data_IF_962344659148
#
_entry.id   IF_962344659148
#
_cell.length_a   1.000
_cell.length_b   1.000
_cell.length_c   1.000
_cell.angle_alpha   90.00
_cell.angle_beta   90.00
_cell.angle_gamma   90.00
#
_symmetry.space_group_name_H-M   'P 1'
#
loop_
_entity.id
_entity.type
_entity.pdbx_description
1 polymer ?
#
# COMPACT_ATOMS: atom_id res chain seq x y z
N UNK A 1 -4.45 4.50 -15.89
CA UNK A 1 -4.39 3.83 -17.25
C UNK A 1 -5.49 4.65 -18.32
N UNK A 2 -5.45 6.32 -17.79
CA UNK A 2 -6.14 7.26 -18.39
C UNK A 2 -5.64 8.80 -18.09
N UNK A 3 -6.59 9.95 -18.15
CA UNK A 3 -5.94 11.31 -17.44
C UNK A 3 -6.87 11.25 -16.17
N UNK A 4 -7.49 10.37 -15.67
CA UNK A 4 -8.01 10.49 -14.63
C UNK A 4 -9.49 10.49 -14.56
N UNK A 5 -10.21 11.15 -15.84
CA UNK A 5 -11.30 11.53 -16.04
C UNK A 5 -12.29 10.77 -16.76
N UNK A 6 -11.86 9.55 -17.47
CA UNK A 6 -12.52 8.81 -18.31
C UNK A 6 -12.99 7.81 -17.16
N UNK A 7 -14.13 7.86 -17.32
CA UNK A 7 -15.11 6.63 -16.00
C UNK A 7 -14.99 5.02 -15.88
N UNK A 8 -13.91 4.63 -16.53
CA UNK A 8 -13.22 3.51 -16.62
C UNK A 8 -12.59 3.07 -15.24
N UNK A 9 -13.34 1.53 -14.20
CA UNK A 9 -12.63 1.27 -13.19
C UNK A 9 -11.89 -0.21 -13.37
N UNK A 10 -10.90 -0.64 -13.81
CA UNK A 10 -10.65 -2.30 -13.31
C UNK A 10 -10.07 -2.71 -11.89
N UNK A 11 -11.13 -3.30 -11.65
CA UNK A 11 -11.50 -3.86 -10.65
C UNK A 11 -10.57 -5.09 -10.08
N UNK A 12 -9.78 -5.96 -11.36
CA UNK A 12 -8.65 -6.34 -11.01
C UNK A 12 -7.59 -6.06 -10.08
N UNK A 13 -7.60 -5.35 -10.00
CA UNK A 13 -6.10 -4.16 -8.90
C UNK A 13 -6.70 -4.57 -7.40
N UNK A 14 -8.12 -4.80 -6.91
CA UNK A 14 -8.44 -5.07 -5.56
C UNK A 14 -7.56 -4.35 -4.60
N UNK A 15 -7.79 -3.17 -4.39
CA UNK A 15 -7.60 -2.08 -3.55
C UNK A 15 -8.10 -2.53 -2.57
N UNK A 16 -7.03 -3.22 -1.24
CA UNK A 16 -7.38 -3.07 0.19
C UNK A 16 -7.85 -1.99 1.19
N UNK A 17 -7.68 -0.69 0.57
CA UNK A 17 -7.18 0.77 1.31
C UNK A 17 -6.65 0.81 2.42
N UNK A 18 -5.29 -0.50 2.45
CA UNK A 18 -4.44 -0.41 3.47
C UNK A 18 -3.48 0.75 3.78
N UNK A 19 -2.89 1.47 4.56
CA UNK A 19 -2.58 2.64 4.93
C UNK A 19 -1.14 2.45 5.93
N UNK A 20 -0.51 3.49 6.58
CA UNK A 20 -0.15 3.32 7.97
C UNK A 20 -0.17 4.77 8.11
N UNK A 21 -0.33 4.67 9.99
CA UNK A 21 -0.75 5.74 10.71
C UNK A 21 0.69 5.84 11.26
N UNK A 22 1.69 6.52 11.25
CA UNK A 22 2.75 7.00 12.02
C UNK A 22 2.10 7.86 13.17
N UNK A 23 2.43 7.54 14.60
CA UNK A 23 2.17 8.36 15.81
C UNK A 23 3.09 8.56 16.78
N UNK A 24 3.90 9.97 17.28
CA UNK A 24 4.64 10.56 18.21
C UNK A 24 4.47 10.34 19.40
N UNK A 25 5.48 9.88 20.19
CA UNK A 25 5.48 9.59 21.60
C UNK A 25 6.48 9.99 22.21
N UNK A 26 6.19 11.04 23.63
CA UNK A 26 7.32 11.00 24.50
C UNK A 26 7.97 10.32 25.26
N UNK A 27 7.23 9.11 25.42
CA UNK A 27 7.74 7.98 26.08
C UNK A 27 7.76 6.58 25.65
N UNK A 28 8.33 5.57 25.47
CA UNK A 28 8.24 4.59 25.02
C UNK A 28 7.04 3.35 25.37
N UNK A 29 5.96 2.69 25.23
CA UNK A 29 5.34 1.80 26.34
C UNK A 29 6.51 0.67 26.85
N UNK A 30 5.82 0.36 27.83
CA UNK A 30 6.14 -1.57 28.02
C UNK A 30 5.83 -2.29 27.68
N UNK A 31 6.87 -3.43 26.76
CA UNK A 31 6.13 -4.10 25.97
C UNK A 31 4.84 -5.18 26.47
N UNK A 32 5.53 -5.39 27.88
CA UNK A 32 4.17 -6.51 28.72
C UNK A 32 2.54 -5.60 28.83
N UNK A 33 2.89 -4.38 29.23
CA UNK A 33 1.50 -3.53 29.94
C UNK A 33 0.85 -3.45 27.84
N UNK A 34 1.74 -3.18 26.76
CA UNK A 34 1.55 -2.84 25.48
C UNK A 34 0.80 -4.33 24.94
N UNK A 35 1.25 -5.61 25.64
CA UNK A 35 0.54 -7.14 25.31
C UNK A 35 -0.63 -7.01 25.99
N UNK A 36 -0.54 -6.80 27.53
CA UNK A 36 -1.98 -6.84 27.81
C UNK A 36 -3.14 -5.85 27.27
N UNK A 37 -2.68 -4.79 26.78
CA UNK A 37 -4.08 -4.12 25.92
C UNK A 37 -4.24 -4.61 25.14
N UNK A 38 -3.12 -4.83 24.20
CA UNK A 38 -3.65 -5.56 23.02
C UNK A 38 -4.73 -6.76 23.03
N UNK A 39 -4.47 -7.92 24.06
CA UNK A 39 -5.09 -8.71 24.54
C UNK A 39 -6.43 -8.48 25.22
N UNK A 40 -6.76 -7.40 25.57
CA UNK A 40 -8.22 -6.74 25.75
C UNK A 40 -8.65 -6.06 24.83
N UNK A 41 -8.33 -5.27 24.23
CA UNK A 41 -8.61 -4.78 22.78
C UNK A 41 -9.45 -5.84 21.85
N UNK A 42 -8.28 -6.68 21.61
CA UNK A 42 -8.70 -8.22 20.91
C UNK A 42 -10.65 -8.82 21.52
N UNK A 43 -10.90 -8.85 22.81
CA UNK A 43 -11.58 -9.39 23.13
C UNK A 43 -13.10 -8.09 23.72
N UNK A 44 -13.53 -7.09 23.11
CA UNK A 44 -13.70 -5.97 23.38
C UNK A 44 -14.06 -5.84 21.48
N UNK A 45 -15.15 -5.39 21.19
CA UNK A 45 -16.23 -5.25 20.42
C UNK A 45 -15.71 -3.96 19.86
N UNK A 46 -14.69 -3.43 19.05
CA UNK A 46 -15.33 -2.17 18.63
C UNK A 46 -15.67 -1.60 17.19
N UNK A 47 -16.22 -0.14 17.77
CA UNK A 47 -17.15 0.22 16.27
C UNK A 47 -16.54 1.58 15.77
N UNK A 48 -16.76 1.57 14.21
CA UNK A 48 -17.01 2.92 14.00
C UNK A 48 -18.35 2.94 12.46
N UNK A 49 -19.07 4.12 13.18
CA UNK A 49 -20.40 4.07 12.26
C UNK A 49 -21.31 2.81 12.77
N UNK A 50 -21.20 1.93 13.51
CA UNK A 50 -22.33 0.70 13.82
C UNK A 50 -21.33 -1.00 12.80
N UNK A 51 -20.03 0.40 11.80
CA UNK A 51 -19.21 -0.68 11.35
C UNK A 51 -18.64 -1.80 12.35
N UNK A 52 -18.52 -2.82 12.90
CA UNK A 52 -17.85 -3.80 13.76
C UNK A 52 -16.18 -3.78 12.72
N UNK A 53 -15.11 -3.60 13.62
CA UNK A 53 -13.93 -2.97 13.30
C UNK A 53 -13.14 -5.24 13.27
N UNK A 54 -12.70 -5.15 12.27
CA UNK A 54 -11.82 -6.31 12.19
C UNK A 54 -10.53 -6.03 12.65
N UNK A 55 -10.01 -6.96 13.66
CA UNK A 55 -9.06 -7.24 13.73
C UNK A 55 -7.49 -8.01 13.17
N UNK A 56 -7.15 -6.99 11.94
CA UNK A 56 -6.59 -7.45 10.59
C UNK A 56 -4.56 -7.76 11.42
N UNK A 57 -4.07 -7.21 12.40
CA UNK A 57 -3.41 -6.93 13.01
C UNK A 57 -2.04 -8.62 13.08
N UNK A 58 -0.63 -8.04 12.51
CA UNK A 58 -1.04 -9.89 12.66
C UNK A 58 -0.72 -10.98 11.73
N UNK A 59 -1.05 -10.33 10.67
CA UNK A 59 -1.85 -11.09 9.90
C UNK A 59 -0.98 -10.24 8.68
N UNK A 60 -0.48 -11.49 7.94
CA UNK A 60 0.41 -10.88 6.69
C UNK A 60 1.65 -9.88 6.76
N UNK A 61 1.39 -8.87 6.47
CA UNK A 61 2.46 -7.49 6.28
C UNK A 61 1.75 -6.40 7.42
N UNK A 62 0.54 -6.69 8.16
CA UNK A 62 -0.28 -5.55 8.62
C UNK A 62 0.52 -5.60 10.07
N UNK A 63 1.28 -4.96 11.05
CA UNK A 63 1.66 -4.88 12.48
C UNK A 63 1.61 -3.57 13.19
N UNK A 64 2.23 -3.50 14.44
CA UNK A 64 2.33 -2.58 14.95
C UNK A 64 3.76 -2.38 15.92
N UNK A 65 4.11 -1.44 15.35
CA UNK A 65 5.55 -1.54 15.93
C UNK A 65 5.87 0.05 16.61
N UNK A 66 6.70 -0.36 17.63
CA UNK A 66 7.53 1.31 18.03
C UNK A 66 8.98 1.55 18.09
N UNK A 67 9.50 2.60 18.03
CA UNK A 67 11.12 2.77 17.16
C UNK A 67 11.27 3.84 18.10
N UNK A 68 12.22 4.46 18.15
CA UNK A 68 13.44 5.16 18.53
C UNK A 68 13.23 5.83 17.17
N UNK A 69 13.15 7.37 17.14
CA UNK A 69 13.57 8.46 16.10
C UNK A 69 14.95 9.02 16.46
N UNK A 70 15.07 8.56 15.33
CA UNK A 70 16.37 9.59 14.80
C UNK A 70 15.67 11.05 13.91
N UNK A 71 16.19 12.09 14.10
CA UNK A 71 16.36 13.13 13.46
C UNK A 71 17.38 13.67 12.16
N UNK A 72 16.69 13.92 10.74
CA UNK A 72 17.63 14.29 9.86
C UNK A 72 17.46 15.20 9.23
N UNK A 73 16.87 15.70 9.75
CA UNK A 73 16.26 17.38 8.99
C UNK A 73 15.44 17.91 10.07
N UNK A 74 15.09 19.10 9.58
CA UNK A 74 15.06 20.81 10.17
C UNK A 74 13.70 20.24 11.33
N UNK A 75 12.52 19.61 10.98
CA UNK A 75 11.61 19.08 11.38
C UNK A 75 11.41 18.04 13.33
N UNK A 76 11.25 18.83 14.05
CA UNK A 76 10.85 18.42 14.67
C UNK A 76 10.50 17.46 15.32
N UNK A 77 10.60 16.37 15.49
CA UNK A 77 9.86 15.07 16.55
C UNK A 77 9.89 14.57 17.57
N UNK A 78 9.27 13.93 18.27
CA UNK A 78 9.05 13.18 19.51
C UNK A 78 9.65 12.00 18.99
N UNK A 79 10.64 11.68 20.40
CA UNK A 79 12.24 11.00 20.75
C UNK A 79 11.19 9.13 20.14
N UNK A 80 9.92 8.73 20.62
CA UNK A 80 9.57 7.76 19.52
C UNK A 80 8.40 8.19 18.95
N UNK A 81 8.35 7.18 18.19
CA UNK A 81 7.56 6.93 17.14
C UNK A 81 6.55 5.43 17.46
N UNK A 82 5.41 5.31 17.03
CA UNK A 82 4.68 4.16 16.75
C UNK A 82 4.31 3.87 14.87
N UNK A 83 4.44 2.68 14.61
CA UNK A 83 3.67 2.69 13.55
C UNK A 83 2.47 1.65 13.33
N UNK A 84 1.31 1.74 12.85
CA UNK A 84 -0.07 0.54 12.66
C UNK A 84 -0.03 0.97 11.08
N UNK A 85 -0.11 -0.31 10.54
CA UNK A 85 -0.29 -0.91 9.75
C UNK A 85 -1.23 -1.55 8.78
N UNK A 86 -2.39 -1.41 8.81
CA UNK A 86 -4.04 -1.80 8.36
C UNK A 86 -4.59 -1.66 7.30
N UNK A 87 -5.36 -2.55 6.70
CA UNK A 87 -6.49 -2.31 6.18
C UNK A 87 -7.87 -2.22 6.73
N UNK A 88 -8.81 -2.20 5.56
CA UNK A 88 -10.50 -2.57 5.58
C UNK A 88 -10.78 -3.49 4.81
N UNK A 89 -10.38 -4.87 5.31
CA UNK A 89 -11.37 -6.13 5.11
C UNK A 89 -12.54 -5.97 5.59
N UNK A 90 -13.47 -5.74 5.91
CA UNK A 90 -14.87 -5.03 6.23
C UNK A 90 -15.56 -4.83 4.88
N UNK A 91 -14.87 -3.99 3.95
CA UNK A 91 -14.90 -3.35 2.58
C UNK A 91 -15.04 -4.41 1.73
N UNK A 92 -14.73 -5.61 1.67
CA UNK A 92 -14.10 -6.45 0.39
C UNK A 92 -15.14 -6.84 -0.12
N UNK A 93 -16.15 -7.52 0.35
CA UNK A 93 -17.56 -8.00 0.49
C UNK A 93 -19.17 -6.66 0.25
N UNK A 94 -19.96 -7.27 0.24
CA UNK A 94 -21.46 -6.86 -0.03
C UNK A 94 -21.92 -6.39 1.21
N UNK A 95 -20.92 -6.64 2.30
CA UNK A 95 -21.87 -6.36 3.75
C UNK A 95 -22.05 -4.66 3.81
N UNK A 96 -21.58 -4.09 2.97
CA UNK A 96 -21.55 -2.71 3.77
C UNK A 96 -21.38 -1.29 2.50
N UNK A 97 -21.99 -2.08 1.30
CA UNK A 97 -21.73 -1.58 -0.16
C UNK A 97 -21.51 -2.44 -0.99
N UNK A 98 -21.04 -1.63 -2.23
CA UNK A 98 -20.82 -3.03 -3.14
C UNK A 98 -19.15 -3.48 -3.50
N UNK A 99 -18.84 -3.51 -2.51
CA UNK A 99 -17.71 -3.89 -1.86
C UNK A 99 -16.41 -3.92 -2.82
N UNK A 100 -15.01 -4.20 -2.45
CA UNK A 100 -14.02 -3.52 -3.05
C UNK A 100 -13.13 -4.97 -4.01
N UNK A 101 -13.71 -6.33 -3.97
CA UNK A 101 -12.97 -6.98 -4.32
C UNK A 101 -13.79 -7.94 -5.88
N UNK A 102 -13.46 -7.69 -6.49
CA UNK A 102 -14.61 -8.73 -7.63
C UNK A 102 -14.96 -10.26 -7.35
N UNK A 103 -13.74 -11.15 -6.81
CA UNK A 103 -13.90 -12.43 -6.48
C UNK A 103 -14.89 -12.54 -5.58
N UNK A 104 -15.07 -11.77 -4.49
CA UNK A 104 -15.95 -12.02 -3.12
C UNK A 104 -17.23 -11.19 -3.54
N UNK A 105 -17.12 -10.12 -3.65
CA UNK A 105 -18.96 -9.52 -4.35
C UNK A 105 -19.66 -10.02 -5.42
N UNK A 106 -20.79 -10.11 -4.82
CA UNK A 106 -21.57 -10.58 -5.95
C UNK A 106 -21.76 -9.01 -6.70
N UNK A 107 -21.99 -8.36 -6.29
CA UNK A 107 -22.61 -6.78 -6.15
C UNK A 107 -21.86 -6.45 -7.84
N UNK A 108 -20.44 -6.67 -7.50
CA UNK A 108 -19.19 -5.89 -8.68
C UNK A 108 -19.55 -7.25 -9.87
N UNK A 109 -19.39 -8.39 -9.62
CA UNK A 109 -19.72 -9.42 -10.99
C UNK A 109 -20.78 -9.28 -11.51
N UNK A 110 -22.07 -8.47 -10.92
CA UNK A 110 -23.40 -8.37 -11.88
C UNK A 110 -23.04 -6.92 -12.54
N UNK A 111 -21.93 -6.51 -12.07
CA UNK A 111 -22.18 -4.88 -13.14
C UNK A 111 -20.98 -4.92 -13.55
N UNK A 112 -20.18 -5.54 -14.06
CA UNK A 112 -19.02 -5.17 -14.10
C UNK A 112 -18.74 -6.05 -15.18
N UNK A 113 -18.21 -5.64 -16.39
CA UNK A 113 -17.90 -5.84 -17.85
C UNK A 113 -16.72 -6.65 -18.30
N UNK A 114 -17.08 -8.40 -18.77
CA UNK A 114 -15.59 -9.18 -18.29
C UNK A 114 -15.24 -8.80 -20.34
N UNK A 115 -14.41 -8.89 -20.22
CA UNK A 115 -13.38 -8.47 -21.46
C UNK A 115 -11.80 -8.69 -21.37
N UNK A 116 -11.97 -10.02 -22.39
CA UNK A 116 -10.83 -10.67 -22.80
C UNK A 116 -9.60 -9.99 -23.15
N UNK A 117 -8.31 -9.88 -22.59
CA UNK A 117 -7.22 -8.89 -23.10
C UNK A 117 -5.99 -9.51 -22.94
N UNK A 118 -4.88 -8.94 -23.74
CA UNK A 118 -3.46 -9.82 -23.95
C UNK A 118 -3.05 -9.68 -22.52
N UNK A 119 -3.55 -8.90 -21.17
CA UNK A 119 -3.42 -9.07 -19.97
C UNK A 119 -3.71 -10.36 -19.15
N UNK A 120 -4.88 -11.23 -19.84
CA UNK A 120 -5.72 -12.16 -19.27
C UNK A 120 -7.51 -11.10 -19.41
N UNK A 121 -8.16 -11.53 -18.27
CA UNK A 121 -9.51 -11.37 -18.93
C UNK A 121 -9.50 -10.30 -17.58
N UNK A 122 -10.41 -9.33 -17.97
CA UNK A 122 -10.54 -7.87 -17.07
C UNK A 122 -11.75 -7.87 -16.59
N UNK A 123 -12.46 -7.28 -15.87
CA UNK A 123 -13.64 -6.77 -14.88
C UNK A 123 -13.71 -5.32 -14.78
N UNK A 124 -14.32 -4.84 -16.20
CA UNK A 124 -14.68 -3.00 -15.55
C UNK A 124 -15.65 -2.60 -15.82
N UNK A 125 -15.16 -1.71 -14.65
CA UNK A 125 -16.65 -0.50 -14.30
C UNK A 125 -16.84 0.28 -15.30
N UNK A 126 -18.25 1.21 -15.78
CA UNK A 126 -18.06 2.04 -16.44
C UNK A 126 -19.18 3.16 -15.93
N UNK A 127 -18.74 4.72 -16.37
CA UNK A 127 -19.84 5.29 -15.95
C UNK A 127 -20.42 5.42 -14.64
N UNK A 128 -21.51 5.25 -14.01
CA UNK A 128 -22.29 5.29 -13.17
C UNK A 128 -21.80 4.32 -12.26
N UNK A 129 -20.99 2.96 -12.85
CA UNK A 129 -20.83 2.00 -11.75
C UNK A 129 -19.44 2.40 -11.36
N UNK A 130 -18.48 2.90 -12.57
CA UNK A 130 -17.42 3.41 -11.78
C UNK A 130 -17.33 4.76 -11.32
N UNK A 131 -18.38 5.41 -11.16
CA UNK A 131 -18.88 6.71 -9.70
C UNK A 131 -18.38 5.74 -8.71
N UNK A 132 -20.06 4.94 -8.37
CA UNK A 132 -19.91 4.45 -7.25
C UNK A 132 -19.12 3.28 -6.71
N UNK A 133 -18.03 3.22 -7.35
CA UNK A 133 -16.95 2.55 -6.76
C UNK A 133 -16.03 3.30 -6.14
N UNK A 134 -15.85 4.41 -6.86
CA UNK A 134 -14.66 5.22 -6.96
C UNK A 134 -15.17 6.24 -5.21
N UNK A 135 -16.81 6.42 -5.39
CA UNK A 135 -17.18 6.83 -4.28
C UNK A 135 -17.26 6.08 -2.94
N UNK A 136 -17.54 4.42 -3.16
CA UNK A 136 -17.45 3.77 -2.23
C UNK A 136 -15.99 3.76 -1.77
N UNK A 137 -14.74 3.30 -2.87
CA UNK A 137 -13.31 3.23 -2.13
C UNK A 137 -13.12 4.56 -1.37
N UNK A 138 -12.98 5.73 -1.79
CA UNK A 138 -13.10 6.98 -0.93
C UNK A 138 -13.52 6.20 0.90
N UNK A 139 -14.93 6.31 0.52
CA UNK A 139 -15.89 5.96 2.41
C UNK A 139 -14.45 4.39 2.66
N UNK A 140 -14.55 3.37 2.45
CA UNK A 140 -13.53 2.44 2.95
C UNK A 140 -11.96 3.50 3.36
N UNK A 141 -11.56 4.08 2.41
CA UNK A 141 -10.03 4.55 3.14
C UNK A 141 -10.35 5.42 3.94
N UNK A 142 -11.36 5.94 3.94
CA UNK A 142 -11.81 7.28 5.49
C UNK A 142 -12.04 5.95 6.81
N UNK A 143 -12.68 4.67 6.51
CA UNK A 143 -12.31 4.17 7.45
C UNK A 143 -11.47 3.32 8.07
N UNK A 144 -10.63 3.11 6.94
CA UNK A 144 -9.21 2.27 7.17
C UNK A 144 -8.54 3.56 7.99
N UNK A 145 -8.48 4.34 7.52
CA UNK A 145 -7.81 5.51 8.67
C UNK A 145 -8.23 6.15 10.27
N UNK A 146 -9.93 5.40 9.87
CA UNK A 146 -10.49 6.00 11.18
C UNK A 146 -9.86 4.92 12.35
N UNK A 147 -10.12 3.49 11.72
CA UNK A 147 -10.14 2.17 12.07
C UNK A 147 -8.45 2.52 12.78
N UNK A 148 -7.32 2.83 12.07
CA UNK A 148 -5.97 3.00 12.66
C UNK A 148 -6.03 3.92 14.00
N UNK A 149 -6.90 5.37 13.71
CA UNK A 149 -6.70 5.93 14.61
C UNK A 149 -7.58 5.47 16.06
N UNK A 150 -8.51 4.66 15.98
CA UNK A 150 -9.29 3.79 16.81
C UNK A 150 -8.67 3.01 17.84
N UNK A 151 -7.88 2.29 17.15
CA UNK A 151 -7.03 1.43 17.32
C UNK A 151 -5.75 1.93 18.10
N UNK A 152 -4.95 2.88 17.93
CA UNK A 152 -4.11 3.45 18.40
C UNK A 152 -4.48 4.38 19.28
N UNK A 153 -5.91 4.83 19.78
CA UNK A 153 -6.31 5.19 21.00
C UNK A 153 -6.45 4.21 22.03
N UNK A 154 -6.73 3.20 21.35
CA UNK A 154 -6.83 2.18 22.28
C UNK A 154 -5.71 1.25 23.09
N UNK A 155 -4.62 1.61 22.15
CA UNK A 155 -3.18 1.31 22.76
C UNK A 155 -1.97 2.43 23.23
N UNK A 156 -2.53 3.36 22.84
CA UNK A 156 -1.81 4.52 23.34
C UNK A 156 -2.01 6.00 24.19
N UNK A 157 -3.14 5.37 23.89
CA UNK A 157 -4.26 6.51 24.66
C UNK A 157 -4.44 7.87 23.76
N UNK A 158 -4.55 9.22 23.86
CA UNK A 158 -4.73 9.64 22.64
C UNK A 158 -4.02 10.72 23.02
N UNK A 159 -3.43 10.70 23.41
CA UNK A 159 -1.72 11.91 24.00
C UNK A 159 -0.47 11.41 23.15
N UNK A 160 -0.97 11.89 21.62
CA UNK A 160 0.05 11.28 20.72
C UNK A 160 -0.15 12.69 19.90
N UNK A 161 0.75 12.68 18.49
CA UNK A 161 0.79 13.11 17.42
C UNK A 161 0.99 12.80 16.37
N UNK A 162 -0.15 13.16 15.54
CA UNK A 162 -0.21 12.19 14.54
C UNK A 162 0.72 13.09 13.12
N UNK A 163 1.92 12.03 12.96
CA UNK A 163 2.38 13.11 12.33
C UNK A 163 2.05 12.76 10.49
N UNK A 164 1.58 11.07 10.47
CA UNK A 164 1.00 10.56 8.83
C UNK A 164 0.25 9.66 9.28
N UNK A 165 -1.29 9.84 8.64
CA UNK A 165 -2.37 8.73 8.06
C UNK A 165 -2.39 8.21 6.82
N UNK A 166 -1.77 7.78 6.40
CA UNK A 166 -1.45 7.73 5.01
C UNK A 166 -1.83 6.36 4.30
N UNK A 167 -2.73 6.10 3.36
CA UNK A 167 -3.41 5.31 2.48
C UNK A 167 -2.32 4.66 1.24
N UNK A 168 -1.53 3.61 1.20
CA UNK A 168 -0.59 3.11 -0.07
C UNK A 168 -1.46 2.19 -1.01
N UNK A 169 -2.44 1.97 -1.02
CA UNK A 169 -3.69 1.09 -1.87
C UNK A 169 -5.00 1.74 -1.91
N UNK A 170 -5.01 2.58 -3.01
CA UNK A 170 -6.03 3.03 -3.58
C UNK A 170 -6.59 4.09 -4.53
N UNK A 171 -7.76 4.33 -4.94
CA UNK A 171 -7.90 4.91 -6.48
C UNK A 171 -7.64 6.28 -5.81
N UNK A 172 -6.83 7.05 -6.80
CA UNK A 172 -7.25 8.17 -6.55
C UNK A 172 -7.89 9.12 -7.27
N UNK A 173 -8.27 8.78 -8.64
CA UNK A 173 -9.29 8.64 -9.29
C UNK A 173 -9.36 7.73 -10.20
N UNK A 174 -10.85 7.43 -11.32
CA UNK A 174 -10.97 6.49 -11.93
C UNK A 174 -9.85 5.78 -12.89
N UNK A 175 -8.84 6.57 -13.06
CA UNK A 175 -7.79 5.74 -13.70
C UNK A 175 -6.45 5.79 -13.25
N UNK A 176 -6.32 6.38 -12.13
CA UNK A 176 -5.09 6.15 -11.62
C UNK A 176 -5.30 5.35 -9.76
N UNK A 177 -4.23 4.10 -9.53
CA UNK A 177 -4.10 3.18 -9.13
C UNK A 177 -2.80 2.98 -8.37
N UNK A 178 -2.98 3.65 -6.87
CA UNK A 178 -1.70 3.36 -6.04
C UNK A 178 -1.66 1.62 -5.71
N UNK A 179 -0.60 1.06 -5.85
CA UNK A 179 -0.62 -0.33 -5.37
C UNK A 179 0.49 -0.62 -4.51
N UNK A 180 0.56 -0.41 -3.46
CA UNK A 180 2.31 -0.46 -2.92
C UNK A 180 3.16 0.67 -2.87
N UNK A 181 2.61 1.92 -3.16
CA UNK A 181 2.85 3.38 -3.27
C UNK A 181 2.03 4.17 -2.31
N UNK A 182 3.02 4.92 -1.59
CA UNK A 182 2.47 6.21 -1.01
C UNK A 182 2.11 7.23 -2.30
N UNK A 183 0.61 8.34 -2.37
CA UNK A 183 0.88 9.30 -3.28
C UNK A 183 1.41 10.81 -2.61
N UNK A 184 2.41 11.18 -3.37
CA UNK A 184 2.81 12.65 -3.42
C UNK A 184 2.54 13.38 -3.58
N UNK A 185 1.26 13.39 -4.26
CA UNK A 185 0.77 14.84 -5.03
C UNK A 185 -0.13 15.27 -3.73
N UNK A 186 0.78 16.54 -3.61
CA UNK A 186 -0.31 17.68 -2.75
C UNK A 186 -1.53 18.12 -2.79
N UNK A 187 -1.91 17.80 -4.25
CA UNK A 187 -3.14 18.48 -4.42
C UNK A 187 -3.76 17.41 -4.46
N UNK A 188 -3.40 16.18 -4.22
CA UNK A 188 -4.60 15.08 -3.82
C UNK A 188 -5.46 15.03 -2.38
N UNK A 189 -7.08 15.30 -2.16
CA UNK A 189 -7.37 15.09 -1.38
C UNK A 189 -7.23 14.43 -0.03
N UNK A 190 -6.77 12.57 -0.72
CA UNK A 190 -6.90 11.87 -0.15
C UNK A 190 -5.56 11.61 0.79
N UNK A 191 -4.19 12.58 0.58
CA UNK A 191 -3.10 12.67 0.85
C UNK A 191 -2.91 13.74 1.93
N UNK A 192 -3.25 13.31 3.33
CA UNK A 192 -3.26 14.31 4.28
C UNK A 192 -1.79 15.13 5.28
N UNK A 193 -0.58 14.62 4.48
CA UNK A 193 0.18 15.29 4.35
C UNK A 193 1.72 14.92 3.53
N UNK A 194 2.62 15.70 3.08
CA UNK A 194 3.96 15.82 2.22
C UNK A 194 5.08 14.91 3.45
N UNK A 195 4.68 13.99 4.51
CA UNK A 195 5.59 12.99 5.47
C UNK A 195 4.94 11.41 4.77
N UNK A 196 6.02 10.56 4.64
CA UNK A 196 5.25 9.54 4.61
C UNK A 196 6.46 8.37 5.07
N UNK A 197 5.38 7.30 5.49
CA UNK A 197 6.41 6.16 5.89
C UNK A 197 6.87 5.07 4.91
N UNK A 198 8.31 4.58 4.91
CA UNK A 198 8.70 3.63 4.13
C UNK A 198 9.26 2.60 5.21
N UNK A 199 7.86 1.49 5.46
CA UNK A 199 8.60 0.20 6.19
C UNK A 199 9.12 -0.97 5.79
N UNK A 200 10.38 -1.25 6.10
CA UNK A 200 11.24 -2.29 5.66
C UNK A 200 10.60 -3.86 5.74
N UNK A 201 11.66 -3.88 7.10
CA UNK A 201 10.93 -5.24 7.83
C UNK A 201 11.05 -5.17 9.48
N UNK A 202 10.43 -6.20 10.10
CA UNK A 202 10.53 -5.29 11.65
C UNK A 202 11.87 -5.36 12.50
N UNK A 203 12.68 -5.62 12.09
CA UNK A 203 13.98 -5.68 12.68
C UNK A 203 15.31 -5.18 11.87
N UNK A 204 14.52 -4.01 11.01
CA UNK A 204 15.36 -3.47 10.06
C UNK A 204 14.54 -1.73 10.37
N UNK A 205 15.67 -0.69 10.65
CA UNK A 205 15.66 0.65 11.02
C UNK A 205 14.13 1.35 9.29
N UNK A 206 13.06 1.87 9.89
CA UNK A 206 12.30 2.66 8.96
C UNK A 206 12.41 4.07 8.82
N UNK A 207 12.18 4.46 7.48
CA UNK A 207 12.42 5.85 7.09
C UNK A 207 10.89 6.66 6.89
N UNK A 208 11.36 8.09 7.56
CA UNK A 208 9.92 9.00 6.78
C UNK A 208 10.69 9.82 6.12
N UNK A 209 10.05 10.30 4.87
CA UNK A 209 10.15 10.77 3.77
C UNK A 209 9.86 12.32 3.80
N UNK A 210 10.80 13.12 3.26
CA UNK A 210 9.19 14.28 2.43
C UNK A 210 9.08 13.69 1.54
N UNK A 211 8.08 13.64 0.84
CA UNK A 211 8.02 13.25 -0.62
C UNK A 211 8.19 14.83 -1.60
N UNK A 212 8.45 13.97 -2.39
CA UNK A 212 8.98 15.10 -3.88
C UNK A 212 8.17 14.49 -4.56
N UNK A 213 7.61 15.57 -6.15
CA UNK A 213 6.88 15.41 -7.17
C UNK A 213 7.72 15.07 -8.28
N UNK A 214 6.98 13.50 -8.08
CA UNK A 214 7.75 13.15 -9.86
C UNK A 214 8.77 12.45 -10.30
N UNK A 215 9.24 12.12 -10.82
CA UNK A 215 10.68 11.73 -12.23
C UNK A 215 10.73 13.24 -12.70
N UNK A 216 11.55 13.49 -12.51
CA UNK A 216 12.75 14.45 -13.30
C UNK A 216 13.36 14.18 -14.46
N UNK A 217 12.89 14.83 -15.41
CA UNK A 217 13.64 14.42 -17.11
C UNK A 217 15.15 13.94 -16.88
N UNK A 218 15.88 14.42 -16.00
CA UNK A 218 17.12 13.88 -15.40
C UNK A 218 16.89 12.68 -14.99
N UNK A 219 16.29 12.69 -13.98
CA UNK A 219 16.07 11.01 -13.38
C UNK A 219 15.46 10.18 -14.51
N UNK A 220 14.40 10.68 -15.35
CA UNK A 220 14.20 9.84 -16.79
C UNK A 220 15.25 9.48 -17.66
N UNK A 221 15.98 10.31 -17.89
CA UNK A 221 16.87 10.27 -18.51
C UNK A 221 18.17 9.31 -18.44
N UNK A 222 18.59 9.46 -17.08
CA UNK A 222 19.50 8.45 -16.17
C UNK A 222 19.44 7.24 -16.26
N UNK A 223 18.00 6.81 -16.19
CA UNK A 223 17.17 5.20 -16.11
C UNK A 223 16.86 5.00 -17.91
N UNK A 224 17.19 5.55 -18.77
CA UNK A 224 17.02 5.38 -20.14
C UNK A 224 15.71 4.89 -20.65
N UNK A 225 14.45 5.99 -19.93
CA UNK A 225 13.30 6.15 -20.22
C UNK A 225 12.96 7.24 -20.34
N UNK A 226 13.42 8.29 -20.89
CA UNK A 226 13.02 9.31 -21.00
C UNK A 226 12.86 9.44 -22.95
N UNK A 227 13.40 8.51 -23.49
CA UNK A 227 12.87 8.95 -25.14
C UNK A 227 12.00 7.77 -25.48
N UNK A 228 12.31 6.52 -24.40
CA UNK A 228 10.82 5.73 -24.88
C UNK A 228 9.28 6.01 -24.22
N UNK A 229 9.44 7.22 -23.27
CA UNK A 229 8.39 7.96 -22.90
C UNK A 229 7.68 8.72 -23.54
N UNK A 230 8.51 9.89 -24.12
CA UNK A 230 8.37 10.65 -25.36
C UNK A 230 7.91 9.80 -26.78
N UNK A 231 8.50 8.60 -27.07
CA UNK A 231 7.72 7.77 -28.12
C UNK A 231 6.25 7.30 -27.94
N UNK A 232 6.23 7.48 -26.60
CA UNK A 232 5.12 6.64 -26.13
C UNK A 232 3.83 7.13 -25.73
N UNK A 233 4.11 8.50 -25.86
CA UNK A 233 3.57 9.81 -25.62
C UNK A 233 2.96 9.91 -23.79
N UNK A 234 3.91 8.81 -22.77
CA UNK A 234 3.47 9.08 -21.53
C UNK A 234 4.61 9.85 -20.88
N UNK A 235 5.45 10.64 -20.73
CA UNK A 235 6.47 11.24 -20.80
C UNK A 235 5.19 12.06 -19.67
N UNK A 236 4.23 12.93 -20.03
CA UNK A 236 3.71 13.85 -18.74
C UNK A 236 3.29 12.72 -17.88
N UNK A 237 2.81 11.57 -18.28
CA UNK A 237 2.18 10.73 -17.01
C UNK A 237 2.93 10.70 -15.93
N UNK A 238 4.30 9.83 -16.37
CA UNK A 238 5.75 9.35 -15.82
C UNK A 238 6.31 10.88 -14.87
N UNK A 239 6.54 12.02 -15.40
CA UNK A 239 6.32 13.29 -14.80
C UNK A 239 5.52 13.43 -13.62
N UNK A 240 4.66 12.94 -13.68
CA UNK A 240 3.03 13.37 -12.96
C UNK A 240 2.53 12.06 -11.48
N UNK A 241 3.56 11.14 -12.01
CA UNK A 241 3.73 9.69 -11.28
C UNK A 241 2.98 9.95 -9.73
N UNK A 242 3.64 10.94 -9.20
CA UNK A 242 4.11 11.26 -7.59
C UNK A 242 4.03 10.25 -6.68
N UNK A 243 5.06 9.42 -7.12
CA UNK A 243 5.22 7.82 -5.99
C UNK A 243 6.28 8.22 -5.13
N UNK A 244 5.91 7.33 -4.33
CA UNK A 244 7.40 7.07 -3.31
C UNK A 244 6.84 5.41 -2.61
N UNK A 245 7.71 5.03 -2.38
CA UNK A 245 7.55 3.39 -2.04
C UNK A 245 7.31 3.19 -0.19
N UNK A 246 6.12 2.71 -0.24
CA UNK A 246 5.61 2.41 0.94
C UNK A 246 6.70 1.48 2.05
N UNK A 247 7.12 0.55 1.55
CA UNK A 247 8.08 -0.10 1.95
C UNK A 247 9.04 -1.27 1.28
N UNK A 248 9.57 -2.14 2.15
CA UNK A 248 10.55 -2.83 1.63
C UNK A 248 10.22 -3.47 -0.18
N UNK A 249 8.50 -3.83 0.08
CA UNK A 249 8.19 -5.46 -0.66
C UNK A 249 9.06 -6.72 -0.84
N UNK A 250 7.98 -7.54 -1.35
CA UNK A 250 8.35 -8.93 -1.34
C UNK A 250 9.56 -9.52 -2.40
N UNK A 251 10.08 -10.06 -2.33
CA UNK A 251 11.14 -10.35 -2.98
C UNK A 251 11.21 -12.48 -2.87
N UNK A 252 11.27 -13.10 -3.90
CA UNK A 252 11.08 -14.09 -3.99
C UNK A 252 12.77 -14.74 -4.54
N UNK A 253 13.67 -15.07 -3.33
CA UNK A 253 14.98 -15.69 -3.79
C UNK A 253 15.63 -16.57 -4.41
N UNK A 254 14.83 -17.49 -5.07
CA UNK A 254 14.84 -18.42 -5.66
C UNK A 254 14.25 -17.98 -7.24
N UNK A 255 13.26 -17.03 -6.95
CA UNK A 255 12.85 -17.16 -8.77
C UNK A 255 13.31 -15.81 -9.23
N UNK A 256 14.00 -15.97 -10.75
CA UNK A 256 13.89 -14.55 -11.27
C UNK A 256 13.07 -14.29 -12.13
N UNK A 257 12.07 -14.61 -12.77
CA UNK A 257 10.85 -14.05 -13.35
C UNK A 257 9.22 -15.31 -13.69
N UNK A 258 8.46 -14.73 -13.58
CA UNK A 258 7.26 -15.17 -14.48
C UNK A 258 8.10 -15.24 -15.76
N UNK A 259 7.78 -16.78 -16.30
CA UNK A 259 7.93 -17.31 -17.87
C UNK A 259 6.83 -17.05 -18.39
N UNK A 260 5.93 -17.68 -18.18
CA UNK A 260 4.23 -17.62 -18.13
C UNK A 260 3.87 -17.92 -17.43
N UNK A 261 2.18 -17.99 -17.63
CA UNK A 261 1.08 -18.11 -16.82
C UNK A 261 0.44 -19.33 -17.85
N UNK A 262 0.21 -20.41 -16.83
CA UNK A 262 -0.51 -21.86 -17.53
C UNK A 262 -1.87 -21.99 -16.77
N UNK A 263 -2.86 -21.80 -17.62
CA UNK A 263 -4.38 -22.02 -17.08
C UNK A 263 -4.96 -23.18 -17.26
N UNK A 264 -5.42 -24.34 -16.40
CA UNK A 264 -5.85 -25.45 -16.70
C UNK A 264 -6.96 -25.75 -15.69
N UNK A 265 -8.56 -25.72 -16.41
CA UNK A 265 -9.96 -25.75 -15.57
C UNK A 265 -9.93 -24.25 -14.89
N UNK A 266 -10.26 -24.54 -13.30
CA UNK A 266 -10.22 -22.80 -12.63
C UNK A 266 -9.06 -22.82 -11.78
N UNK A 267 -7.79 -23.39 -12.54
CA UNK A 267 -6.57 -23.24 -11.81
C UNK A 267 -5.50 -21.90 -12.74
N UNK A 268 -5.09 -21.20 -12.27
CA UNK A 268 -3.97 -20.45 -12.53
C UNK A 268 -2.13 -21.06 -12.05
N UNK A 269 -1.50 -21.29 -12.87
CA UNK A 269 0.05 -21.59 -12.46
C UNK A 269 0.90 -20.84 -12.92
N UNK A 270 2.03 -20.90 -12.37
CA UNK A 270 3.17 -19.81 -12.59
C UNK A 270 4.66 -20.19 -13.02
N UNK A 271 4.49 -20.65 -14.17
CA UNK A 271 6.04 -20.84 -15.01
C UNK A 271 7.38 -19.97 -14.73
N UNK A 272 8.03 -20.58 -13.35
CA UNK A 272 8.87 -19.80 -13.34
C UNK A 272 10.53 -19.53 -12.94
N UNK A 273 11.38 -19.05 -14.14
CA UNK A 273 12.51 -19.57 -13.89
C UNK A 273 13.47 -18.76 -12.67
N UNK A 274 14.21 -20.47 -12.15
CA UNK A 274 15.08 -20.33 -10.83
C UNK A 274 16.21 -19.24 -11.09
N UNK A 275 16.54 -18.58 -9.95
CA UNK A 275 17.89 -17.68 -9.99
C UNK A 275 19.25 -18.28 -10.54
N UNK A 276 19.23 -19.84 -9.60
CA UNK A 276 20.67 -20.24 -10.01
C UNK A 276 20.51 -21.62 -11.21
N UNK A 277 19.39 -21.59 -12.10
CA UNK A 277 19.26 -22.26 -13.12
C UNK A 277 18.61 -21.91 -14.15
N UNK A 278 18.74 -20.94 -15.01
CA UNK A 278 17.49 -21.02 -15.66
C UNK A 278 16.90 -21.81 -16.60
N UNK A 279 17.65 -22.90 -17.02
CA UNK A 279 17.14 -24.40 -17.29
C UNK A 279 16.14 -24.88 -16.38
N UNK A 280 15.82 -24.66 -15.52
CA UNK A 280 14.88 -25.53 -14.60
C UNK A 280 13.54 -24.57 -14.43
N UNK A 281 12.71 -24.79 -14.60
CA UNK A 281 11.35 -24.33 -13.77
C UNK A 281 11.03 -24.56 -12.43
N UNK A 282 10.12 -23.40 -11.57
CA UNK A 282 9.54 -24.13 -10.87
C UNK A 282 7.80 -23.55 -11.08
N UNK A 283 6.97 -24.58 -10.66
CA UNK A 283 5.61 -24.15 -11.35
C UNK A 283 5.08 -23.87 -9.79
N UNK A 284 4.41 -22.78 -9.42
CA UNK A 284 3.97 -22.76 -8.72
C UNK A 284 2.56 -22.25 -8.90
N UNK A 285 1.26 -22.33 -7.95
CA UNK A 285 -0.03 -22.09 -8.34
C UNK A 285 -0.43 -20.72 -7.14
N UNK A 286 0.34 -20.89 -5.80
CA UNK A 286 0.07 -20.13 -4.62
C UNK A 286 1.54 -19.72 -4.36
N UNK A 287 1.76 -18.23 -4.87
CA UNK A 287 2.83 -16.96 -4.48
C UNK A 287 2.73 -17.33 -3.01
N UNK A 288 1.87 -16.95 -2.42
CA UNK A 288 1.71 -17.15 -0.51
C UNK A 288 2.53 -18.24 -0.40
N UNK A 289 2.40 -19.33 -0.78
CA UNK A 289 3.23 -20.69 -0.31
C UNK A 289 4.90 -20.40 -0.46
N UNK A 290 5.34 -19.12 -0.94
CA UNK A 290 6.85 -19.46 -1.40
C UNK A 290 7.80 -18.09 -0.31
N UNK A 291 8.19 -19.33 0.36
CA UNK A 291 9.42 -18.92 1.08
C UNK A 291 9.84 -17.29 0.06
N UNK A 292 9.82 -15.98 1.25
CA UNK A 292 10.34 -14.98 0.36
C UNK A 292 10.73 -14.22 1.51
N UNK A 293 11.37 -13.15 1.03
CA UNK A 293 12.03 -11.80 1.72
C UNK A 293 11.71 -10.60 1.52
N UNK A 294 12.31 -9.68 1.99
CA UNK A 294 11.74 -8.34 1.58
C UNK A 294 13.23 -7.63 1.10
N UNK A 295 13.30 -6.39 0.12
CA UNK A 295 14.15 -5.62 -0.71
C UNK A 295 15.21 -5.53 0.36
N UNK A 296 14.60 -4.56 1.78
CA UNK A 296 15.64 -4.43 2.54
C UNK A 296 16.14 -2.91 2.21
N UNK A 297 17.00 -2.65 2.41
CA UNK A 297 17.42 -0.88 2.35
C UNK A 297 17.78 -0.63 0.41
N UNK A 298 17.65 -1.38 -0.21
CA UNK A 298 18.16 -1.18 -1.23
C UNK A 298 16.27 -0.15 -2.17
N UNK A 299 15.94 -0.28 -1.15
CA UNK A 299 14.40 0.38 -1.36
C UNK A 299 14.74 1.65 -1.47
N UNK A 300 15.18 1.67 0.00
CA UNK A 300 15.50 3.60 0.31
C UNK A 300 16.92 3.79 -0.69
N UNK A 301 18.26 3.19 -1.01
CA UNK A 301 18.90 3.39 -1.77
C UNK A 301 18.28 4.33 -3.26
N UNK A 302 17.03 3.19 -4.05
CA UNK A 302 16.79 3.26 -4.89
C UNK A 302 15.51 4.63 -4.56
N UNK A 303 15.11 5.11 -3.94
CA UNK A 303 14.34 5.92 -3.71
C UNK A 303 14.61 7.25 -3.92
N UNK A 304 16.45 7.28 -2.85
CA UNK A 304 17.11 8.57 -3.56
C UNK A 304 17.98 8.33 -4.69
N UNK A 305 18.33 7.77 -5.52
CA UNK A 305 18.66 7.51 -6.86
C UNK A 305 17.55 8.20 -7.85
N UNK A 306 16.44 8.02 -7.62
CA UNK A 306 15.39 8.47 -8.33
C UNK A 306 14.88 9.64 -7.88
N UNK A 307 15.34 9.95 -7.01
CA UNK A 307 15.02 11.36 -6.44
C UNK A 307 13.52 11.55 -6.22
N UNK A 308 13.01 10.68 -5.47
CA UNK A 308 11.84 10.76 -5.07
C UNK A 308 10.92 11.09 -4.00
N UNK A 309 12.25 11.19 -2.58
CA UNK A 309 12.01 11.88 -1.34
C UNK A 309 13.65 12.22 -0.71
N UNK A 310 13.29 12.72 -0.05
CA UNK A 310 14.38 13.89 1.15
C UNK A 310 14.19 12.55 2.71
N UNK A 311 14.76 12.09 3.07
CA UNK A 311 14.92 11.20 3.93
C UNK A 311 14.84 12.32 5.38
N UNK A 312 14.02 12.61 6.38
CA UNK A 312 13.79 13.67 7.17
C UNK A 312 13.93 12.76 8.35
N UNK A 313 13.57 11.47 9.06
CA UNK A 313 13.98 11.23 10.47
C UNK A 313 14.14 9.45 9.88
N UNK A 314 14.68 8.76 10.88
CA UNK A 314 15.31 6.91 10.78
C UNK A 314 14.34 6.36 12.10
N UNK A 315 14.14 5.40 11.75
CA UNK A 315 13.35 4.79 13.03
C UNK A 315 13.69 3.97 13.24
N UNK A 316 14.38 3.85 14.50
CA UNK A 316 14.93 2.02 15.11
C UNK A 316 14.09 1.32 15.94
N UNK A 317 13.39 -0.06 15.45
CA UNK A 317 13.16 -1.04 15.94
C UNK A 317 12.78 -0.79 17.48
N UNK A 318 12.52 -0.73 18.62
CA UNK A 318 12.76 -1.11 20.41
C UNK A 318 12.09 -2.09 20.95
#
# INVERSE_FOLDING_TARGET
>A
WGDGNDKIVFLNVKPNCCGILVGGLEEIPDPYDLIKTIDKVKNIELYDNDILINWDYGVSNHFINCFETKILSDIDFPPYMFMIHGSAPEFRNDKYGIGLYIDVSKTLKERAIEEQTKLGRQYILLDSDAKEYLDFNKKAINFSNKKREIIANELFGTDYEIICNASHQFLKDYNNMYLGSNCTDADCELVPTNIFPTALRADVACYLFRGKKSFSEITLKNNNFLERAENLGLLELLMNADILPHGGGYMLPDVSRVQKVLEHKDQRYFACELVKDSNKLKIVRNVKELQFEYRGRDVILKTLQLDLGEIIARLNPV
#
